data_IF_040325273334
#
_entry.id   IF_040325273334
#
_cell.length_a   1.000
_cell.length_b   1.000
_cell.length_c   1.000
_cell.angle_alpha   90.00
_cell.angle_beta   90.00
_cell.angle_gamma   90.00
#
_symmetry.space_group_name_H-M   'P 1'
#
loop_
_entity.id
_entity.type
_entity.pdbx_description
1 polymer ?
#
# COMPACT_ATOMS: atom_id res chain seq x y z
N UNK A 1 -8.25 -21.38 -2.77
CA UNK A 1 -7.75 -21.41 -3.83
C UNK A 1 -6.71 -20.43 -3.68
N UNK A 2 -5.65 -20.19 -3.49
CA UNK A 2 -4.43 -20.95 -3.06
C UNK A 2 -3.44 -20.10 -2.81
N UNK A 3 -3.04 -20.97 -1.47
CA UNK A 3 -1.87 -20.36 -0.55
C UNK A 3 -0.48 -21.17 -1.48
N UNK A 4 -0.09 -20.16 -2.24
CA UNK A 4 1.40 -20.64 -2.83
C UNK A 4 2.55 -20.67 -1.54
N UNK A 5 3.80 -21.97 -1.35
CA UNK A 5 4.83 -21.99 -0.60
C UNK A 5 5.62 -20.58 0.26
N UNK A 6 4.84 -20.17 0.59
CA UNK A 6 5.63 -18.66 1.33
C UNK A 6 3.87 -18.16 1.87
N UNK A 7 2.95 -18.35 1.99
CA UNK A 7 1.69 -17.72 2.66
C UNK A 7 0.76 -16.54 2.05
N UNK A 8 1.43 -15.86 0.92
CA UNK A 8 1.24 -15.20 -0.23
C UNK A 8 0.87 -15.95 -1.24
N UNK A 9 -0.48 -15.23 -1.70
CA UNK A 9 -0.84 -15.26 -3.20
C UNK A 9 -0.27 -15.02 -4.34
N UNK A 10 0.02 -15.14 -5.39
CA UNK A 10 0.79 -14.75 -6.56
C UNK A 10 0.09 -13.63 -6.81
N UNK A 11 -0.80 -13.12 -7.18
CA UNK A 11 -1.69 -11.15 -6.98
C UNK A 11 -0.86 -10.73 -5.89
N UNK A 12 -0.25 -11.56 -4.40
CA UNK A 12 -0.02 -10.44 -3.98
C UNK A 12 1.66 -10.24 -4.02
N UNK A 13 2.31 -11.79 -4.54
CA UNK A 13 3.83 -11.09 -5.45
C UNK A 13 3.55 -10.68 -6.35
N UNK A 14 2.90 -10.17 -7.24
CA UNK A 14 2.41 -9.21 -8.37
C UNK A 14 2.24 -7.70 -7.83
N UNK A 15 1.65 -7.58 -7.32
CA UNK A 15 1.78 -6.15 -6.15
C UNK A 15 2.70 -5.93 -5.89
N UNK A 16 3.41 -6.51 -4.92
CA UNK A 16 4.99 -6.19 -4.33
C UNK A 16 5.89 -6.31 -5.61
N UNK A 17 5.79 -6.84 -6.66
CA UNK A 17 6.41 -6.43 -7.89
C UNK A 17 6.39 -5.31 -8.61
N UNK A 18 4.93 -5.24 -8.81
CA UNK A 18 4.71 -3.71 -9.58
C UNK A 18 4.68 -2.68 -8.51
N UNK A 19 5.10 -2.67 -6.98
CA UNK A 19 5.18 -0.96 -6.37
C UNK A 19 7.13 -1.30 -6.70
N UNK A 20 7.96 -1.95 -6.91
CA UNK A 20 9.10 -2.02 -7.07
C UNK A 20 9.58 -1.02 -8.52
N UNK A 21 8.74 -0.59 -9.39
CA UNK A 21 8.44 -0.25 -10.71
C UNK A 21 8.78 1.60 -10.58
N UNK A 22 9.15 2.16 -11.03
CA UNK A 22 9.38 3.24 -11.07
C UNK A 22 8.67 4.38 -12.26
N UNK A 23 7.53 4.58 -11.50
CA UNK A 23 6.50 5.61 -12.41
C UNK A 23 6.53 7.02 -12.44
N UNK A 24 6.85 7.51 -13.85
CA UNK A 24 7.27 8.47 -14.02
C UNK A 24 6.07 9.84 -14.07
N UNK A 25 4.81 9.26 -13.60
CA UNK A 25 3.72 9.83 -13.33
C UNK A 25 2.56 9.04 -12.14
N UNK A 26 2.25 10.19 -11.32
CA UNK A 26 1.25 9.25 -10.61
C UNK A 26 0.07 8.78 -10.62
N UNK A 27 -0.21 9.52 -12.19
CA UNK A 27 -1.81 8.81 -13.34
C UNK A 27 -1.66 8.03 -13.70
N UNK A 28 -0.49 7.87 -14.15
CA UNK A 28 -0.05 6.88 -14.83
C UNK A 28 -0.20 4.85 -14.40
N UNK A 29 0.58 5.54 -12.81
CA UNK A 29 0.29 3.97 -12.56
C UNK A 29 -0.52 3.86 -11.53
N UNK A 30 -2.05 5.06 -10.91
CA UNK A 30 -3.08 4.85 -11.33
C UNK A 30 -4.35 4.20 -11.89
N UNK A 31 -4.08 4.42 -13.68
CA UNK A 31 -4.06 3.57 -14.38
C UNK A 31 -3.82 2.29 -14.68
N UNK A 32 -2.48 2.17 -15.07
CA UNK A 32 -1.57 0.52 -14.56
C UNK A 32 -2.49 -0.50 -13.46
N UNK A 33 -2.72 0.15 -12.17
CA UNK A 33 -3.60 -0.45 -11.57
C UNK A 33 -4.67 -0.96 -12.02
N UNK A 34 -5.64 -0.33 -12.68
CA UNK A 34 -6.55 -0.50 -12.82
C UNK A 34 -7.16 -1.31 -14.02
N UNK A 35 -5.58 -1.40 -15.02
CA UNK A 35 -5.58 -2.16 -15.86
C UNK A 35 -5.09 -3.62 -15.47
N UNK A 36 -4.23 -3.68 -14.94
CA UNK A 36 -3.10 -4.94 -14.79
C UNK A 36 -4.08 -5.90 -13.14
N UNK A 37 -4.73 -5.13 -12.27
CA UNK A 37 -5.40 -5.73 -11.16
C UNK A 37 -6.49 -5.10 -11.06
N UNK A 38 -7.49 -4.83 -12.17
CA UNK A 38 -8.99 -4.72 -12.26
C UNK A 38 -9.07 -4.46 -11.12
N UNK A 39 -8.95 -3.09 -10.68
CA UNK A 39 -9.26 -2.24 -8.64
C UNK A 39 -8.75 -1.39 -8.97
N UNK A 40 -10.16 -0.71 -8.19
CA UNK A 40 -9.70 1.41 -7.90
C UNK A 40 -8.39 1.30 -7.08
N UNK A 41 -7.77 2.19 -7.69
CA UNK A 41 -6.51 2.75 -6.78
C UNK A 41 -6.84 3.12 -5.39
N UNK A 42 -7.75 3.10 -4.48
CA UNK A 42 -8.17 3.12 -3.38
C UNK A 42 -8.23 1.79 -2.83
N UNK A 43 -8.64 0.85 -3.38
CA UNK A 43 -8.57 -0.72 -3.04
C UNK A 43 -7.71 -1.66 -3.23
N UNK A 44 -6.96 -1.29 -3.92
CA UNK A 44 -5.38 -1.54 -4.37
C UNK A 44 -4.96 -1.04 -3.40
N UNK A 45 -4.78 0.13 -2.41
CA UNK A 45 -3.83 0.65 -1.55
C UNK A 45 -4.18 -0.03 -0.17
N UNK A 46 -5.59 -0.19 0.02
CA UNK A 46 -5.81 -0.94 1.25
C UNK A 46 -5.36 -2.47 1.32
N UNK A 47 -5.40 -2.70 0.24
CA UNK A 47 -4.82 -4.35 -0.28
C UNK A 47 -3.64 -4.13 0.06
N UNK A 48 -3.25 -3.54 -0.40
CA UNK A 48 -1.22 -3.77 -0.07
C UNK A 48 -1.13 -3.26 1.19
N UNK A 49 -1.57 -1.98 2.16
CA UNK A 49 -1.53 -1.74 3.44
C UNK A 49 -2.00 -3.22 4.29
N UNK A 50 -2.61 -3.87 4.23
CA UNK A 50 -2.57 -5.42 4.73
C UNK A 50 -1.77 -6.30 4.56
N UNK A 51 -1.21 -6.07 3.15
CA UNK A 51 -0.30 -6.99 2.96
C UNK A 51 1.14 -6.89 3.36
N UNK A 52 1.46 -5.32 3.58
CA UNK A 52 2.74 -4.76 3.74
C UNK A 52 3.29 -5.06 5.47
N UNK A 53 1.76 -5.19 6.08
CA UNK A 53 1.60 -5.64 7.45
C UNK A 53 1.54 -7.09 7.96
N UNK A 54 1.61 -7.70 6.99
CA UNK A 54 1.96 -9.35 7.00
C UNK A 54 3.46 -9.78 6.97
N UNK A 55 4.12 -10.60 8.19
CA UNK A 55 5.51 -11.51 8.22
C UNK A 55 5.59 -11.83 6.74
N UNK A 56 4.82 -12.72 5.80
CA UNK A 56 5.40 -12.95 4.83
C UNK A 56 5.60 -12.32 3.53
N UNK A 57 5.04 -11.05 3.80
CA UNK A 57 5.60 -9.79 2.29
C UNK A 57 6.99 -9.49 2.96
N UNK A 58 7.03 -9.48 4.24
CA UNK A 58 8.51 -8.89 4.52
C UNK A 58 9.56 -10.02 4.36
N UNK A 59 9.28 -11.19 4.51
CA UNK A 59 10.31 -12.47 4.03
C UNK A 59 10.23 -12.28 2.43
N UNK A 60 9.19 -12.05 1.32
CA UNK A 60 9.22 -11.63 0.35
C UNK A 60 10.43 -10.42 -0.23
N UNK A 61 9.91 -9.63 0.22
CA UNK A 61 10.77 -8.15 -0.09
C UNK A 61 10.94 -7.57 1.07
N UNK A 62 11.97 -7.07 2.04
CA UNK A 62 11.97 -7.17 2.99
C UNK A 62 12.55 -5.20 2.96
N UNK A 63 13.17 -5.05 2.04
CA UNK A 63 13.15 -3.47 1.62
C UNK A 63 12.16 -2.56 0.89
N UNK A 64 11.27 -3.24 0.32
CA UNK A 64 10.34 -2.46 -0.24
C UNK A 64 9.04 -2.43 0.84
N UNK A 65 8.79 -3.24 1.94
CA UNK A 65 7.89 -3.53 2.78
C UNK A 65 8.30 -2.29 4.14
N UNK A 66 9.67 -2.34 4.32
CA UNK A 66 10.20 -1.40 5.04
C UNK A 66 9.96 0.38 4.70
N UNK A 67 10.16 0.02 3.76
CA UNK A 67 10.15 1.67 2.77
C UNK A 67 8.67 2.02 2.55
N UNK A 68 7.56 1.24 2.42
CA UNK A 68 6.64 1.41 2.45
C UNK A 68 5.46 1.41 3.78
N UNK A 69 5.90 0.86 4.99
CA UNK A 69 5.57 1.26 6.36
C UNK A 69 6.20 2.33 6.79
N UNK A 70 7.26 2.74 6.40
CA UNK A 70 7.85 3.98 6.61
C UNK A 70 6.97 5.44 6.02
N UNK A 71 6.77 4.94 4.63
CA UNK A 71 5.96 6.27 4.49
C UNK A 71 4.72 6.31 4.79
N UNK A 72 3.79 4.91 5.18
CA UNK A 72 2.12 5.27 5.79
C UNK A 72 2.27 6.03 7.19
N UNK A 73 3.56 5.55 8.22
CA UNK A 73 3.93 5.86 9.21
C UNK A 73 3.54 7.81 9.01
N UNK A 74 4.99 8.02 8.01
CA UNK A 74 5.03 9.71 7.28
C UNK A 74 3.37 9.81 7.40
N UNK A 75 2.61 10.05 6.58
CA UNK A 75 1.55 10.06 6.07
C UNK A 75 0.49 10.22 7.77
N UNK A 76 0.69 9.23 8.06
CA UNK A 76 -0.33 9.05 9.39
C UNK A 76 0.32 10.13 10.20
N UNK A 77 1.35 10.84 10.47
CA UNK A 77 2.29 11.53 11.43
C UNK A 77 1.13 13.33 10.73
N UNK A 78 1.25 13.66 9.72
CA UNK A 78 0.96 14.66 8.88
C UNK A 78 -0.57 14.37 9.13
N UNK A 79 -1.32 13.58 9.03
CA UNK A 79 -2.82 13.84 9.06
C UNK A 79 -3.26 14.11 10.83
N UNK A 80 -2.29 13.04 11.74
CA UNK A 80 -2.93 13.35 12.99
C UNK A 80 -2.40 14.88 13.45
N UNK A 81 -1.10 15.35 12.90
CA UNK A 81 -1.17 16.72 13.47
C UNK A 81 -2.36 17.74 13.00
N UNK A 82 -2.83 17.32 11.79
CA UNK A 82 -3.93 18.45 10.80
C UNK A 82 -5.62 18.26 12.22
N UNK A 83 -5.62 16.66 12.52
CA UNK A 83 -7.12 16.45 13.33
C UNK A 83 -6.81 17.31 14.74
N UNK A 84 -5.79 17.35 15.23
CA UNK A 84 -5.96 18.63 16.61
C UNK A 84 -6.08 19.74 16.12
N UNK A 85 -6.24 20.04 15.45
CA UNK A 85 -6.35 21.57 15.35
C UNK A 85 -8.22 21.64 14.69
N UNK A 86 -8.80 21.10 14.77
CA UNK A 86 -10.52 21.36 15.09
C UNK A 86 -11.26 20.65 15.76
N UNK A 87 -10.65 21.63 17.24
CA UNK A 87 -11.61 21.90 18.15
C UNK A 87 -13.19 22.87 17.53
N UNK A 88 -13.41 21.93 17.43
CA UNK A 88 -15.47 22.67 16.85
C UNK A 88 -15.37 23.79 18.34
N UNK A 89 -15.34 24.13 18.74
CA UNK A 89 -15.95 25.44 19.69
C UNK A 89 -16.95 26.69 18.76
N UNK A 90 -18.16 25.79 19.28
CA UNK A 90 -19.51 26.03 18.59
C UNK A 90 -20.43 25.11 18.81
N UNK A 91 -21.35 25.42 20.17
CA UNK A 91 -22.99 25.34 20.35
C UNK A 91 -22.62 26.28 21.95
#
# INVERSE_FOLDING_TARGET
>A
MQAGDAGLSRREHEMLGFERQWWRRAGAKETAIRDLFDTTPTRYYQALNALVDRPEALAADPLLVRRLRRVRTARQRTRSAQVLGKGNDMD
#
